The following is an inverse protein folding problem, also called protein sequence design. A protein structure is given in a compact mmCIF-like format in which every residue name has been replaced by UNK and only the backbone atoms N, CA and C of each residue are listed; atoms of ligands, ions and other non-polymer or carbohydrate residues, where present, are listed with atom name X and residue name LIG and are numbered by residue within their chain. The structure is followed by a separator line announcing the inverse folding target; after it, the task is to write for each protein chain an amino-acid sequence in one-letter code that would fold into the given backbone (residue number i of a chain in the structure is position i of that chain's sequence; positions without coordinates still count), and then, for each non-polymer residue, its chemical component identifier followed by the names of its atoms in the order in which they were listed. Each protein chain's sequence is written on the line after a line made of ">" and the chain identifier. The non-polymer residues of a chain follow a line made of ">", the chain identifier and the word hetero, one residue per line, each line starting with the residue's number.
data_IF_884118410617
#
_entry.id   IF_884118410617
#
_cell.length_a   1.000
_cell.length_b   1.000
_cell.length_c   1.000
_cell.angle_alpha   90.00
_cell.angle_beta   90.00
_cell.angle_gamma   90.00
#
_symmetry.space_group_name_H-M   'P 1'
#
loop_
_entity.id
_entity.type
_entity.pdbx_description
1 polymer ?
#
# COMPACT_ATOMS: atom_id res chain seq x y z
N UNK A 1 53.35 31.11 10.04
CA UNK A 1 52.56 29.99 8.41
C UNK A 1 51.17 29.54 9.00
N UNK A 2 49.97 29.70 8.08
CA UNK A 2 49.07 29.40 8.74
C UNK A 2 48.51 27.93 9.11
N UNK A 3 47.81 28.07 10.37
CA UNK A 3 47.16 26.39 10.58
C UNK A 3 45.96 26.87 9.92
N UNK A 4 45.01 26.95 9.52
CA UNK A 4 44.08 26.48 8.33
C UNK A 4 43.13 25.58 8.76
N UNK A 5 42.33 26.27 9.88
CA UNK A 5 40.90 25.59 10.48
C UNK A 5 40.20 24.72 9.49
N UNK A 6 39.89 23.72 8.44
CA UNK A 6 38.85 23.16 8.20
C UNK A 6 37.43 22.72 9.04
N UNK A 7 36.83 23.33 8.49
CA UNK A 7 35.51 23.15 9.35
C UNK A 7 34.76 21.81 8.95
N UNK A 8 35.16 20.31 9.74
CA UNK A 8 34.10 19.18 9.84
C UNK A 8 33.43 19.18 9.28
N UNK A 9 32.94 19.73 7.97
CA UNK A 9 31.14 19.59 7.37
C UNK A 9 30.55 18.55 7.85
N UNK A 10 29.58 19.02 9.16
CA UNK A 10 28.97 17.43 9.58
C UNK A 10 27.66 16.98 8.16
N UNK A 11 28.07 15.98 7.86
CA UNK A 11 27.24 15.56 6.97
C UNK A 11 26.36 14.74 7.68
N UNK A 12 25.31 14.94 7.83
CA UNK A 12 24.01 14.34 7.96
C UNK A 12 23.59 13.38 7.11
N UNK A 13 23.92 12.35 7.48
CA UNK A 13 23.37 11.04 7.19
C UNK A 13 21.78 10.71 7.08
N UNK A 14 21.50 11.05 6.01
CA UNK A 14 19.80 10.97 5.88
C UNK A 14 19.53 9.25 5.87
N UNK A 15 19.74 8.21 6.66
CA UNK A 15 19.28 6.97 7.06
C UNK A 15 17.92 6.49 6.53
N UNK A 16 17.85 6.40 4.75
CA UNK A 16 16.40 6.02 4.77
C UNK A 16 16.74 4.50 5.10
N UNK A 17 14.95 4.57 6.11
CA UNK A 17 14.86 3.25 6.51
C UNK A 17 14.23 2.60 5.57
N UNK A 18 15.45 1.37 4.59
CA UNK A 18 14.42 0.91 3.87
C UNK A 18 13.27 -0.29 5.00
N UNK A 19 11.96 -0.04 4.65
CA UNK A 19 11.37 -1.70 5.45
C UNK A 19 11.80 -3.05 5.14
N UNK A 20 12.27 -3.54 6.17
CA UNK A 20 12.50 -4.66 6.21
C UNK A 20 10.98 -6.00 5.29
N UNK A 21 11.70 -6.20 3.75
CA UNK A 21 10.55 -7.25 3.46
C UNK A 21 10.43 -8.69 3.97
N UNK A 22 9.65 -8.60 4.75
CA UNK A 22 9.09 -10.23 5.53
C UNK A 22 8.49 -11.01 4.27
N UNK A 23 9.23 -12.15 4.35
CA UNK A 23 9.56 -12.83 3.00
C UNK A 23 7.62 -13.63 2.98
N UNK A 24 7.16 -13.90 3.74
CA UNK A 24 6.22 -14.22 4.33
C UNK A 24 4.62 -13.44 3.85
N UNK A 25 4.98 -12.24 3.46
CA UNK A 25 3.83 -11.13 3.14
C UNK A 25 3.97 -11.46 1.93
N UNK A 26 2.81 -11.42 1.24
CA UNK A 26 2.84 -11.48 0.01
C UNK A 26 3.54 -10.58 -0.98
N UNK A 27 4.34 -10.66 -1.86
CA UNK A 27 5.43 -10.11 -2.26
C UNK A 27 4.71 -8.72 -2.86
N UNK A 28 5.27 -7.67 -2.32
CA UNK A 28 3.88 -6.13 -2.78
C UNK A 28 3.49 -6.19 -3.78
N UNK A 29 2.71 -7.05 -4.81
CA UNK A 29 1.84 -7.67 -5.76
C UNK A 29 1.92 -6.35 -6.73
N UNK A 30 2.58 -5.78 -7.92
CA UNK A 30 2.94 -4.41 -8.46
C UNK A 30 1.13 -3.82 -8.47
N UNK A 31 1.04 -3.00 -7.63
CA UNK A 31 0.24 -2.24 -7.26
C UNK A 31 -0.74 -1.74 -8.47
N UNK A 32 -1.77 -2.13 -8.99
CA UNK A 32 -2.35 -1.84 -10.05
C UNK A 32 -3.50 -0.80 -9.76
N UNK A 33 -2.31 0.55 -10.56
CA UNK A 33 -3.39 1.69 -10.14
C UNK A 33 -4.41 1.47 -11.27
N UNK A 34 -5.49 1.14 -11.38
CA UNK A 34 -6.98 0.73 -12.29
C UNK A 34 -8.19 1.83 -11.94
N UNK A 35 -8.10 3.10 -11.05
CA UNK A 35 -8.99 3.73 -10.52
C UNK A 35 -9.75 3.75 -9.70
N UNK A 36 -9.70 2.08 -8.91
CA UNK A 36 -10.48 2.31 -7.77
C UNK A 36 -10.22 3.17 -6.44
N UNK A 37 -11.56 3.19 -5.79
CA UNK A 37 -11.63 4.57 -5.01
C UNK A 37 -12.37 3.29 -3.17
N UNK A 38 -11.57 4.34 -2.31
CA UNK A 38 -11.61 3.86 -1.04
C UNK A 38 -12.78 4.74 -0.60
N UNK A 39 -13.20 4.32 0.58
CA UNK A 39 -13.93 5.35 1.74
C UNK A 39 -12.68 6.75 2.01
N UNK A 40 -13.15 7.28 2.15
CA UNK A 40 -12.01 8.67 2.96
C UNK A 40 -12.10 7.83 3.71
N UNK A 41 -11.20 7.94 5.13
CA UNK A 41 -10.23 7.81 6.03
C UNK A 41 -11.12 6.30 6.64
N UNK A 42 -10.83 5.45 5.16
CA UNK A 42 -10.49 4.05 5.57
C UNK A 42 -9.20 3.50 6.21
N UNK A 43 -8.75 2.74 7.32
CA UNK A 43 -7.60 2.51 7.37
C UNK A 43 -6.92 1.79 6.67
N UNK A 44 -5.54 1.93 6.88
CA UNK A 44 -4.59 1.10 5.57
C UNK A 44 -4.87 0.04 5.66
N UNK A 45 -4.69 -0.98 4.92
CA UNK A 45 -4.78 -2.45 4.59
C UNK A 45 -5.69 -2.95 3.59
N UNK A 46 -5.81 -4.23 3.24
CA UNK A 46 -6.22 -5.00 2.51
C UNK A 46 -7.69 -5.11 2.61
N UNK A 47 -8.37 -5.23 1.31
CA UNK A 47 -9.72 -5.58 1.88
C UNK A 47 -10.06 -6.56 0.51
N UNK A 48 -11.43 -7.28 0.52
CA UNK A 48 -12.11 -7.59 -0.84
C UNK A 48 -12.70 -6.52 -1.38
N UNK A 49 -13.16 -7.06 -2.82
CA UNK A 49 -14.34 -5.34 -3.70
C UNK A 49 -15.04 -5.57 -3.31
N UNK A 50 -15.96 -6.50 -2.43
CA UNK A 50 -17.29 -6.84 -1.77
C UNK A 50 -17.01 -5.73 -0.33
N UNK A 51 -16.04 -5.47 0.00
CA UNK A 51 -15.69 -4.95 1.02
C UNK A 51 -16.76 -3.48 1.22
N UNK A 52 -17.46 -3.08 2.25
CA UNK A 52 -18.43 -1.95 2.16
C UNK A 52 -17.36 -0.49 2.02
N UNK A 53 -15.77 -0.72 2.89
CA UNK A 53 -14.79 0.16 2.52
C UNK A 53 -14.83 0.71 0.36
N UNK A 54 -14.70 -0.44 -0.18
CA UNK A 54 -14.40 -0.06 -1.52
C UNK A 54 -15.63 0.52 -2.16
N UNK A 55 -15.78 1.68 -2.54
CA UNK A 55 -16.52 2.38 -3.14
C UNK A 55 -16.25 2.66 -4.59
N UNK A 56 -15.43 2.27 -5.54
CA UNK A 56 -15.65 1.57 -7.22
C UNK A 56 -14.49 0.64 -7.04
N UNK A 57 -14.35 -0.48 -7.69
CA UNK A 57 -13.45 -1.49 -8.16
C UNK A 57 -12.69 -0.67 -9.37
N UNK A 58 -12.81 0.13 -10.00
CA UNK A 58 -11.98 0.44 -10.86
C UNK A 58 -12.16 -0.24 -12.45
N UNK A 59 -11.29 0.15 -13.44
CA UNK A 59 -11.45 -1.14 -14.37
C UNK A 59 -10.58 -1.82 -14.42
N UNK A 60 -11.26 -3.23 -15.04
CA UNK A 60 -11.11 -4.57 -14.77
C UNK A 60 -10.89 -4.99 -13.32
N UNK A 61 -11.57 -4.48 -12.04
CA UNK A 61 -11.62 -5.04 -10.81
C UNK A 61 -12.49 -5.91 -10.59
N UNK A 62 -12.57 -6.56 -9.90
CA UNK A 62 -13.22 -8.06 -9.63
C UNK A 62 -13.52 -7.82 -8.16
N UNK A 63 -15.07 -8.80 -7.80
CA UNK A 63 -15.52 -8.44 -6.34
C UNK A 63 -14.66 -9.37 -5.72
N UNK A 64 -14.18 -10.60 -5.90
CA UNK A 64 -13.05 -11.45 -5.07
C UNK A 64 -11.70 -10.61 -5.35
N UNK A 65 -11.99 -9.59 -6.03
CA UNK A 65 -10.36 -8.97 -6.06
C UNK A 65 -9.58 -8.23 -4.39
N UNK A 66 -8.27 -8.36 -4.27
CA UNK A 66 -8.01 -7.41 -3.06
C UNK A 66 -7.88 -6.28 -4.05
N UNK A 67 -7.92 -5.23 -2.68
CA UNK A 67 -7.83 -3.90 -3.09
C UNK A 67 -6.94 -3.36 -1.92
N UNK A 68 -6.00 -2.59 -2.24
CA UNK A 68 -5.37 -1.90 -0.40
C UNK A 68 -5.79 -0.33 -0.48
N UNK A 69 -6.24 0.17 0.05
CA UNK A 69 -7.45 1.66 0.41
C UNK A 69 -5.80 2.63 0.92
N UNK A 70 -5.52 3.48 0.73
CA UNK A 70 -4.85 4.49 1.10
C UNK A 70 -5.78 5.03 1.46
N UNK A 71 -5.32 6.48 2.66
CA UNK A 71 -6.11 7.30 3.38
C UNK A 71 -7.20 8.30 2.60
N UNK A 72 -6.10 8.62 1.39
CA UNK A 72 -6.51 10.30 0.38
C UNK A 72 -7.83 9.35 -0.36
N UNK A 73 -8.50 7.88 -0.15
CA UNK A 73 -9.35 7.34 -0.61
C UNK A 73 -9.15 6.64 -2.17
N UNK A 74 -8.15 6.46 -2.50
CA UNK A 74 -8.02 5.88 -3.44
C UNK A 74 -7.26 4.58 -3.42
N UNK A 75 -6.80 3.41 -4.21
CA UNK A 75 -6.46 2.44 -3.93
C UNK A 75 -5.90 1.86 -4.73
N UNK A 76 -4.60 0.40 -4.25
CA UNK A 76 -4.20 -0.19 -5.22
C UNK A 76 -5.02 -1.68 -5.51
N UNK A 77 -5.01 -2.16 -6.65
CA UNK A 77 -5.57 -3.54 -7.35
C UNK A 77 -4.78 -4.56 -7.50
N UNK A 78 -4.94 -6.18 -6.64
CA UNK A 78 -3.88 -6.74 -6.21
C UNK A 78 -4.05 -8.11 -7.48
N UNK A 79 -5.33 -7.87 -8.08
CA UNK A 79 -5.88 -8.96 -8.99
C UNK A 79 -6.96 -9.64 -8.35
N UNK A 80 -7.85 -10.63 -8.37
CA UNK A 80 -8.03 -11.79 -7.38
C UNK A 80 -7.12 -12.61 -6.67
N UNK A 81 -7.54 -13.23 -5.46
CA UNK A 81 -7.67 -14.18 -4.56
C UNK A 81 -8.77 -14.80 -3.88
N UNK A 82 -8.84 -16.13 -3.82
CA UNK A 82 -9.04 -17.20 -3.21
C UNK A 82 -9.56 -16.88 -2.17
N UNK A 83 -9.24 -16.11 -1.40
CA UNK A 83 -9.44 -15.50 0.44
C UNK A 83 -10.41 -14.32 -0.22
N UNK A 84 -10.73 -13.93 -1.44
CA UNK A 84 -11.99 -13.07 -1.95
C UNK A 84 -12.54 -13.73 -2.47
N UNK A 85 -12.80 -14.96 -2.21
CA UNK A 85 -14.29 -15.88 -2.61
C UNK A 85 -15.47 -15.90 -2.52
N UNK A 86 -15.15 -15.62 -0.62
CA UNK A 86 -16.22 -15.61 -0.02
C UNK A 86 -17.67 -14.57 -0.41
N UNK A 87 -18.77 -14.99 -0.47
CA UNK A 87 -19.76 -13.44 -0.76
C UNK A 87 -19.50 -12.65 0.60
N UNK A 88 -18.65 -12.69 1.82
CA UNK A 88 -18.32 -12.30 3.15
C UNK A 88 -17.29 -10.95 2.90
N UNK A 89 -17.31 -9.90 3.42
CA UNK A 89 -16.30 -8.99 3.21
C UNK A 89 -15.46 -9.23 4.16
N UNK A 90 -14.05 -9.37 3.82
CA UNK A 90 -13.18 -9.96 4.46
C UNK A 90 -11.76 -8.81 4.72
N UNK A 91 -11.16 -8.62 5.49
CA UNK A 91 -10.32 -7.77 5.30
C UNK A 91 -8.96 -8.52 5.97
N UNK A 92 -7.97 -8.17 5.16
CA UNK A 92 -7.18 -8.61 5.65
C UNK A 92 -5.61 -7.62 6.06
N UNK A 93 -5.90 -7.91 7.29
CA UNK A 93 -5.00 -7.24 8.75
C UNK A 93 -3.28 -7.75 7.70
#
# INVERSE_FOLDING_TARGET
>A
MLIKWLPVALTAIATAQAAVLDDNLPTKRSCTVNGCRCRPGSGPGLHCGRCPEILDLGTGGLLNGVFECNPAGGCCYYGESTSCASPVCNRHT
#
